data_IF_349544471097
#
_entry.id   IF_349544471097
#
_cell.length_a   1.000
_cell.length_b   1.000
_cell.length_c   1.000
_cell.angle_alpha   90.00
_cell.angle_beta   90.00
_cell.angle_gamma   90.00
#
_symmetry.space_group_name_H-M   'P 1'
#
loop_
_entity.id
_entity.type
_entity.pdbx_description
1 polymer ?
#
# COMPACT_ATOMS: atom_id res chain seq x y z
N UNK A 1 12.73 -26.95 -67.33
CA UNK A 1 13.14 -25.43 -66.67
C UNK A 1 12.70 -24.57 -66.16
N UNK A 2 12.71 -24.50 -65.14
CA UNK A 2 11.25 -24.14 -64.12
C UNK A 2 10.78 -22.33 -64.52
N UNK A 3 9.47 -22.27 -64.03
CA UNK A 3 9.25 -21.11 -63.28
C UNK A 3 8.58 -21.18 -61.72
N UNK A 4 9.48 -20.80 -60.96
CA UNK A 4 8.98 -21.11 -59.72
C UNK A 4 8.83 -19.47 -59.26
N UNK A 5 7.36 -19.28 -58.97
CA UNK A 5 6.89 -18.18 -59.00
C UNK A 5 6.60 -18.48 -57.00
N UNK A 6 7.46 -18.16 -56.47
CA UNK A 6 7.37 -17.92 -54.73
C UNK A 6 5.84 -17.42 -54.57
N UNK A 7 5.35 -17.98 -53.33
CA UNK A 7 4.32 -17.04 -53.10
C UNK A 7 4.66 -15.91 -52.35
N UNK A 8 4.26 -14.91 -52.43
CA UNK A 8 4.86 -13.87 -51.33
C UNK A 8 4.14 -14.05 -50.10
N UNK A 9 5.24 -14.27 -48.93
CA UNK A 9 5.07 -14.08 -47.64
C UNK A 9 4.38 -13.03 -46.86
N UNK A 10 3.00 -13.30 -46.73
CA UNK A 10 2.41 -12.51 -46.43
C UNK A 10 3.11 -12.07 -44.67
N UNK A 11 3.46 -10.77 -44.96
CA UNK A 11 3.77 -9.84 -43.37
C UNK A 11 2.81 -10.03 -42.57
N UNK A 12 2.48 -11.00 -41.20
CA UNK A 12 2.07 -11.17 -40.36
C UNK A 12 1.74 -9.27 -39.75
N UNK A 13 1.10 -8.00 -40.05
CA UNK A 13 1.15 -7.44 -39.14
C UNK A 13 0.84 -7.61 -37.85
N UNK A 14 1.84 -7.46 -36.83
CA UNK A 14 1.53 -7.68 -35.72
C UNK A 14 0.43 -6.94 -35.41
N UNK A 15 -0.54 -6.81 -34.34
CA UNK A 15 -2.04 -5.95 -33.79
C UNK A 15 -1.17 -4.94 -33.51
N UNK A 16 -1.27 -3.69 -33.96
CA UNK A 16 -0.96 -1.97 -33.26
C UNK A 16 -1.30 -2.00 -32.00
N UNK A 17 -0.55 -1.66 -30.85
CA UNK A 17 -0.51 -2.43 -29.15
C UNK A 17 -1.43 -1.17 -29.20
N UNK A 18 -2.98 -1.70 -27.93
CA UNK A 18 -2.94 0.12 -27.65
C UNK A 18 -2.95 1.02 -27.13
N UNK A 19 -3.31 2.36 -27.83
CA UNK A 19 -2.83 3.48 -27.51
C UNK A 19 -3.90 4.22 -26.66
N UNK A 20 -3.83 5.65 -25.86
CA UNK A 20 -4.14 6.20 -24.80
C UNK A 20 -5.15 6.91 -26.29
N UNK A 21 -6.58 7.12 -26.38
CA UNK A 21 -7.43 7.92 -27.23
C UNK A 21 -6.98 9.34 -26.75
N UNK A 22 -7.48 10.42 -27.94
CA UNK A 22 -7.79 11.72 -27.82
C UNK A 22 -8.54 11.83 -26.66
N UNK A 23 -9.47 11.50 -26.50
CA UNK A 23 -10.37 12.09 -25.41
C UNK A 23 -9.69 11.66 -23.97
N UNK A 24 -9.03 10.28 -23.77
CA UNK A 24 -8.43 9.83 -23.03
C UNK A 24 -7.65 11.23 -22.38
N UNK A 25 -6.80 11.30 -23.63
CA UNK A 25 -5.26 12.59 -23.41
C UNK A 25 -5.87 13.85 -22.62
N UNK A 26 -7.50 14.15 -23.30
CA UNK A 26 -7.38 15.74 -23.70
C UNK A 26 -7.77 15.69 -22.10
N UNK A 27 -8.68 14.78 -21.00
CA UNK A 27 -9.24 14.17 -19.91
C UNK A 27 -8.10 14.10 -18.84
N UNK A 28 -6.41 13.65 -18.85
CA UNK A 28 -5.41 13.28 -18.55
C UNK A 28 -4.78 14.84 -18.42
N UNK A 29 -4.95 15.17 -19.76
CA UNK A 29 -4.68 16.67 -19.48
C UNK A 29 -5.01 17.72 -18.46
N UNK A 30 -6.55 17.42 -18.11
CA UNK A 30 -7.69 18.84 -17.51
C UNK A 30 -7.08 17.96 -15.95
N UNK A 31 -7.30 16.61 -16.08
CA UNK A 31 -6.59 16.58 -14.33
C UNK A 31 -5.64 16.98 -13.66
N UNK A 32 -4.26 16.95 -15.13
CA UNK A 32 -2.95 17.33 -14.64
C UNK A 32 -3.07 18.48 -14.64
N UNK A 33 -3.48 19.74 -15.17
CA UNK A 33 -3.90 21.10 -14.63
C UNK A 33 -4.45 21.05 -13.29
N UNK A 34 -5.87 20.39 -13.14
CA UNK A 34 -6.40 20.62 -12.22
C UNK A 34 -5.75 20.43 -10.99
N UNK A 35 -5.01 19.11 -10.74
CA UNK A 35 -4.16 19.28 -9.85
C UNK A 35 -2.68 19.62 -9.76
N UNK A 36 -2.30 20.27 -10.68
CA UNK A 36 -1.04 21.36 -10.97
C UNK A 36 -1.68 22.46 -9.97
N UNK A 37 -2.65 23.19 -10.08
CA UNK A 37 -3.11 23.55 -9.60
C UNK A 37 -3.42 24.02 -7.95
N UNK A 38 -3.37 22.24 -7.26
CA UNK A 38 -3.85 22.50 -6.28
C UNK A 38 -2.46 22.63 -5.60
N UNK A 39 -1.20 22.04 -5.78
CA UNK A 39 -0.20 21.83 -5.91
C UNK A 39 0.55 23.33 -5.74
N UNK A 40 -0.01 24.15 -6.86
CA UNK A 40 0.87 25.64 -6.83
C UNK A 40 0.23 26.58 -5.74
N UNK A 41 -0.63 26.16 -5.30
CA UNK A 41 -1.80 26.87 -3.91
C UNK A 41 -1.56 26.37 -2.81
N UNK A 42 -1.39 25.04 -2.26
CA UNK A 42 -1.21 23.72 -1.48
C UNK A 42 -2.83 23.73 -1.30
N UNK A 43 -2.38 22.39 -0.04
CA UNK A 43 -3.95 22.40 0.57
C UNK A 43 -4.18 23.58 1.45
N UNK A 44 -3.17 24.69 2.11
CA UNK A 44 -4.08 25.46 2.83
C UNK A 44 -4.60 26.55 1.34
N UNK A 45 -4.80 26.56 0.51
CA UNK A 45 -5.01 27.52 -0.48
C UNK A 45 -5.98 26.69 -1.41
N UNK A 46 -5.86 25.87 -1.78
CA UNK A 46 -7.07 24.64 -2.62
C UNK A 46 -8.47 24.72 -2.01
N UNK A 47 -9.13 26.00 -1.99
CA UNK A 47 -10.27 26.32 -1.44
C UNK A 47 -11.58 25.22 -2.30
N UNK A 48 -13.02 26.15 -2.31
CA UNK A 48 -13.96 24.84 -2.90
C UNK A 48 -14.06 24.88 -3.97
N UNK A 49 -13.46 26.12 -4.85
CA UNK A 49 -13.22 26.33 -6.47
C UNK A 49 -12.32 25.49 -7.13
N UNK A 50 -11.06 25.29 -6.36
CA UNK A 50 -10.24 23.79 -7.17
C UNK A 50 -10.28 22.52 -6.49
N UNK A 51 -11.42 22.48 -5.45
CA UNK A 51 -11.57 21.15 -5.62
C UNK A 51 -12.84 20.66 -6.28
N UNK A 52 -13.56 21.79 -7.14
CA UNK A 52 -14.76 21.79 -7.75
C UNK A 52 -14.17 21.37 -9.20
N UNK A 53 -12.84 22.04 -9.57
CA UNK A 53 -12.39 21.94 -10.87
C UNK A 53 -11.78 20.67 -10.81
N UNK A 54 -11.07 20.09 -9.80
CA UNK A 54 -10.52 18.40 -9.29
C UNK A 54 -11.65 17.69 -9.59
N UNK A 55 -12.53 17.64 -9.24
CA UNK A 55 -14.05 17.10 -9.33
C UNK A 55 -14.52 16.80 -10.58
N UNK A 56 -14.79 18.29 -11.32
CA UNK A 56 -15.45 18.18 -12.56
C UNK A 56 -14.14 17.11 -13.74
N UNK A 57 -12.74 17.26 -13.06
CA UNK A 57 -11.81 16.69 -14.15
C UNK A 57 -11.97 15.38 -14.46
N UNK A 58 -11.98 14.54 -12.67
CA UNK A 58 -12.19 13.51 -12.36
C UNK A 58 -13.28 12.81 -13.06
N UNK A 59 -14.99 13.70 -13.08
CA UNK A 59 -15.69 13.23 -14.17
C UNK A 59 -15.53 13.16 -15.29
N UNK A 60 -15.03 13.83 -16.18
CA UNK A 60 -14.44 13.87 -17.49
C UNK A 60 -13.51 12.72 -17.59
N UNK A 61 -12.50 12.19 -16.96
CA UNK A 61 -11.69 11.25 -17.00
C UNK A 61 -12.70 9.74 -16.79
N UNK A 62 -13.61 10.13 -15.67
CA UNK A 62 -14.23 8.66 -15.38
C UNK A 62 -15.32 8.48 -16.87
N UNK A 63 -15.97 9.56 -17.63
CA UNK A 63 -16.63 9.18 -18.37
C UNK A 63 -15.62 8.94 -20.39
N UNK A 64 -14.16 9.08 -19.85
CA UNK A 64 -13.58 8.66 -21.10
C UNK A 64 -12.86 6.88 -20.67
N UNK A 65 -13.33 6.80 -19.39
CA UNK A 65 -12.60 5.23 -18.88
C UNK A 65 -11.32 5.48 -17.85
N UNK A 66 -11.07 6.65 -17.61
CA UNK A 66 -9.98 6.61 -17.02
C UNK A 66 -10.66 6.27 -15.05
N UNK A 67 -10.72 5.22 -14.98
CA UNK A 67 -11.10 5.24 -13.93
C UNK A 67 -10.16 5.16 -12.42
N UNK A 68 -9.06 5.03 -12.22
CA UNK A 68 -7.71 4.95 -12.04
C UNK A 68 -7.47 6.40 -10.96
N UNK A 69 -7.49 7.46 -12.75
CA UNK A 69 -7.33 8.93 -12.01
C UNK A 69 -8.55 9.38 -11.28
N UNK A 70 -9.51 9.20 -11.95
CA UNK A 70 -10.85 10.06 -11.48
C UNK A 70 -11.06 9.69 -9.80
N UNK A 71 -10.69 7.48 -9.65
CA UNK A 71 -10.77 8.17 -7.77
C UNK A 71 -9.37 8.10 -7.42
N UNK A 72 -8.53 8.15 -7.48
CA UNK A 72 -7.31 8.94 -7.24
C UNK A 72 -7.99 10.51 -7.24
N UNK A 73 -8.25 11.15 -7.80
CA UNK A 73 -8.61 12.35 -7.82
C UNK A 73 -9.29 12.60 -6.68
N UNK A 74 -11.04 12.22 -6.39
CA UNK A 74 -11.45 11.83 -5.62
C UNK A 74 -11.48 11.64 -4.60
N UNK A 75 -10.24 10.90 -3.89
CA UNK A 75 -9.71 10.80 -2.67
C UNK A 75 -8.61 11.60 -2.41
N UNK A 76 -8.26 12.40 -3.24
CA UNK A 76 -7.31 14.20 -3.12
C UNK A 76 -7.94 14.74 -2.60
N UNK A 77 -9.32 15.01 -3.18
CA UNK A 77 -10.30 15.92 -2.97
C UNK A 77 -10.64 15.87 -1.27
N UNK A 78 -10.75 14.40 -0.77
CA UNK A 78 -11.14 13.82 0.40
C UNK A 78 -10.16 14.37 1.09
N UNK A 79 -8.51 14.10 0.98
CA UNK A 79 -7.84 14.71 1.94
C UNK A 79 -7.39 16.15 2.18
N UNK A 80 -8.26 16.82 1.25
CA UNK A 80 -7.76 18.14 1.20
C UNK A 80 -9.42 18.74 2.02
N UNK A 81 -10.43 17.96 2.04
CA UNK A 81 -11.41 18.55 2.94
C UNK A 81 -11.04 17.91 4.37
N UNK A 82 -10.73 16.52 4.27
CA UNK A 82 -9.93 16.58 6.04
C UNK A 82 -9.02 17.10 6.62
N UNK A 83 -8.18 17.43 5.91
CA UNK A 83 -6.93 18.97 6.43
C UNK A 83 -7.92 20.28 6.58
N UNK A 84 -9.01 20.11 6.21
CA UNK A 84 -9.48 21.70 6.28
C UNK A 84 -10.52 21.68 7.41
N UNK A 85 -11.15 20.18 8.04
CA UNK A 85 -11.83 19.56 8.80
C UNK A 85 -10.84 20.06 9.87
N UNK A 86 -9.42 19.84 9.93
CA UNK A 86 -8.66 19.14 11.16
C UNK A 86 -9.27 17.94 11.48
N UNK A 87 -9.13 16.89 10.95
CA UNK A 87 -9.21 15.89 11.26
C UNK A 87 -8.54 15.02 11.76
N UNK A 88 -8.37 14.56 12.97
CA UNK A 88 -7.33 13.64 13.95
C UNK A 88 -6.46 12.48 12.67
N UNK A 89 -7.36 12.39 12.20
CA UNK A 89 -7.08 10.71 11.05
C UNK A 89 -6.69 11.80 10.19
N UNK A 90 -6.35 13.13 9.67
CA UNK A 90 -5.32 13.59 8.83
C UNK A 90 -4.37 13.57 8.33
N UNK A 91 -3.65 12.90 7.44
CA UNK A 91 -1.96 12.77 6.88
C UNK A 91 -1.38 13.24 6.03
N UNK A 92 -0.59 13.84 6.17
CA UNK A 92 0.00 14.93 5.03
C UNK A 92 0.84 14.32 4.05
N UNK A 93 1.00 13.00 4.39
CA UNK A 93 2.07 12.07 3.69
C UNK A 93 1.10 11.51 2.70
N UNK A 94 -0.37 11.14 3.37
CA UNK A 94 -1.57 10.45 2.34
C UNK A 94 -1.92 11.45 1.04
N UNK A 95 -2.02 12.50 1.62
CA UNK A 95 -2.40 13.32 0.92
C UNK A 95 -1.32 13.90 -0.53
N UNK A 96 0.00 13.85 -0.27
CA UNK A 96 1.20 13.72 -0.69
C UNK A 96 1.49 12.75 -1.80
N UNK A 97 1.31 11.74 -1.39
CA UNK A 97 0.70 10.29 -2.02
C UNK A 97 0.09 9.87 -3.37
N UNK A 98 -1.23 10.56 -2.59
CA UNK A 98 -2.20 10.38 -3.75
C UNK A 98 -2.06 11.86 -4.55
N UNK A 99 -1.41 12.66 -4.54
CA UNK A 99 -1.23 13.73 -5.58
C UNK A 99 -0.13 13.09 -6.59
N UNK A 100 1.00 12.74 -5.82
CA UNK A 100 1.81 11.39 -6.47
C UNK A 100 0.97 10.90 -7.56
N UNK A 101 0.49 10.00 -6.90
CA UNK A 101 0.10 8.96 -7.56
C UNK A 101 -0.67 9.63 -9.41
N UNK A 102 -1.66 10.82 -9.00
CA UNK A 102 -2.87 10.72 -9.92
C UNK A 102 -1.88 11.29 -10.81
N UNK A 103 -0.47 12.78 -10.78
CA UNK A 103 0.07 13.50 -11.36
C UNK A 103 0.93 11.84 -12.43
N UNK A 104 1.43 11.00 -12.16
CA UNK A 104 2.20 10.01 -12.57
C UNK A 104 1.43 8.97 -13.52
N UNK A 105 0.00 9.17 -13.01
CA UNK A 105 -0.78 8.19 -13.61
C UNK A 105 -1.45 9.14 -14.83
N UNK A 106 -1.67 10.56 -15.10
CA UNK A 106 -1.85 11.29 -16.11
C UNK A 106 -0.90 11.20 -16.63
N UNK A 107 0.98 11.67 -15.90
CA UNK A 107 1.48 12.02 -16.87
C UNK A 107 1.95 10.85 -17.85
N UNK A 108 1.93 9.74 -17.65
CA UNK A 108 2.15 8.78 -17.95
C UNK A 108 1.41 7.89 -19.18
N UNK A 109 0.34 8.50 -18.85
CA UNK A 109 -0.66 7.97 -19.95
C UNK A 109 -1.06 8.12 -21.15
N UNK A 110 -0.11 9.36 -22.09
CA UNK A 110 -0.08 9.75 -23.09
C UNK A 110 0.87 8.59 -23.81
N UNK A 111 2.00 8.47 -23.62
CA UNK A 111 2.83 7.67 -23.46
C UNK A 111 2.91 6.21 -23.39
N UNK A 112 1.72 5.62 -22.52
CA UNK A 112 1.23 4.48 -22.42
C UNK A 112 0.81 3.22 -23.51
N UNK A 113 1.54 2.12 -23.68
CA UNK A 113 0.71 0.89 -24.55
C UNK A 113 0.63 -0.08 -24.13
N UNK A 114 -0.68 -0.92 -23.75
CA UNK A 114 -0.90 -2.19 -23.88
C UNK A 114 -1.36 -2.62 -22.36
N UNK A 115 -0.73 -3.51 -21.56
CA UNK A 115 -0.64 -3.66 -20.24
C UNK A 115 -0.59 -2.57 -19.48
N UNK A 116 0.16 -1.76 -19.58
CA UNK A 116 0.89 -0.29 -19.01
C UNK A 116 -0.76 0.39 -19.01
N UNK A 117 -1.25 0.92 -20.48
CA UNK A 117 -2.10 1.74 -20.45
C UNK A 117 -3.10 1.44 -19.73
N UNK A 118 -3.92 -0.33 -19.56
CA UNK A 118 -4.53 -0.92 -19.27
C UNK A 118 -4.71 -0.95 -17.50
N UNK A 119 -3.30 -0.89 -17.25
CA UNK A 119 -2.88 -0.39 -15.24
C UNK A 119 -3.18 0.47 -15.28
N UNK A 120 -2.98 1.50 -16.09
CA UNK A 120 -3.30 3.09 -15.74
C UNK A 120 -4.68 3.59 -16.23
N UNK A 121 -5.73 3.25 -16.66
CA UNK A 121 -6.74 3.26 -16.87
C UNK A 121 -7.60 2.95 -15.18
N UNK A 122 -7.15 1.44 -15.36
CA UNK A 122 -7.69 1.33 -13.77
C UNK A 122 -9.30 0.38 -14.40
N UNK A 123 -9.84 -0.24 -13.62
CA UNK A 123 -11.44 -1.25 -13.89
C UNK A 123 -12.61 0.13 -12.92
N UNK A 124 -13.71 0.17 -13.69
CA UNK A 124 -14.78 0.97 -13.01
C UNK A 124 -15.59 -0.48 -12.03
N UNK A 125 -15.64 -1.49 -12.63
CA UNK A 125 -16.26 -2.66 -11.63
C UNK A 125 -15.43 -3.64 -11.77
N UNK A 126 -15.19 -4.27 -10.78
CA UNK A 126 -13.87 -5.73 -10.77
C UNK A 126 -14.86 -6.68 -11.80
N UNK A 127 -13.73 -6.82 -12.82
CA UNK A 127 -13.89 -8.36 -13.34
C UNK A 127 -13.71 -9.38 -12.57
N UNK A 128 -14.44 -10.58 -12.99
CA UNK A 128 -14.80 -11.99 -11.96
C UNK A 128 -14.02 -12.78 -13.55
N UNK A 129 -13.02 -13.67 -13.75
CA UNK A 129 -12.56 -14.71 -14.29
C UNK A 129 -13.23 -16.39 -13.79
N UNK A 130 -13.51 -17.19 -14.33
CA UNK A 130 -13.50 -18.03 -13.92
C UNK A 130 -12.76 -18.93 -13.86
N UNK A 131 -12.60 -19.60 -12.70
CA UNK A 131 -11.32 -20.16 -12.33
C UNK A 131 -11.84 -22.09 -12.10
N UNK A 132 -12.73 -22.11 -12.57
CA UNK A 132 -13.32 -23.30 -12.03
C UNK A 132 -13.43 -24.18 -11.03
N UNK A 133 -12.36 -25.25 -10.27
CA UNK A 133 -12.60 -25.97 -8.96
C UNK A 133 -11.78 -25.19 -8.24
N UNK A 134 -11.72 -24.74 -6.84
CA UNK A 134 -10.68 -24.51 -5.96
C UNK A 134 -10.60 -25.20 -4.66
N UNK A 135 -9.50 -25.55 -4.60
CA UNK A 135 -9.19 -26.45 -3.31
C UNK A 135 -8.82 -25.04 -2.17
N UNK A 136 -9.49 -24.72 -1.56
CA UNK A 136 -9.05 -23.45 -0.50
C UNK A 136 -8.59 -23.78 0.98
N UNK A 137 -7.45 -23.28 2.15
CA UNK A 137 -7.12 -23.57 3.23
C UNK A 137 -7.10 -22.26 3.72
N UNK A 138 -7.92 -22.31 4.54
CA UNK A 138 -7.78 -21.14 5.47
C UNK A 138 -6.47 -20.17 6.25
N UNK A 139 -6.52 -19.11 6.14
CA UNK A 139 -5.31 -18.70 6.56
C UNK A 139 -5.72 -17.45 8.36
N UNK A 140 -6.43 -17.08 8.20
CA UNK A 140 -6.97 -15.49 9.26
C UNK A 140 -8.07 -15.24 8.48
N UNK A 141 -8.75 -14.59 9.83
CA UNK A 141 -9.68 -13.58 9.61
C UNK A 141 -8.86 -11.95 9.90
N UNK A 142 -9.15 -10.97 9.09
CA UNK A 142 -8.32 -9.44 9.23
C UNK A 142 -9.95 -8.56 9.67
N UNK A 143 -10.23 -7.99 10.65
CA UNK A 143 -11.20 -6.91 10.85
C UNK A 143 -10.64 -5.63 10.14
N UNK A 144 -11.51 -5.04 9.51
CA UNK A 144 -11.63 -3.79 8.79
C UNK A 144 -12.12 -2.73 9.40
N UNK A 145 -11.46 -1.54 9.59
CA UNK A 145 -12.01 -0.57 10.02
C UNK A 145 -11.34 0.86 9.14
N UNK A 146 -12.37 1.22 8.35
CA UNK A 146 -11.86 3.07 7.16
C UNK A 146 -12.04 3.82 8.03
N UNK A 147 -11.29 4.68 7.60
CA UNK A 147 -11.31 6.09 7.95
C UNK A 147 -12.80 6.75 6.76
N UNK A 148 -13.36 6.10 6.14
CA UNK A 148 -14.02 6.29 5.22
C UNK A 148 -15.59 5.92 5.81
N UNK A 149 -15.42 5.56 6.90
CA UNK A 149 -16.69 4.93 7.68
C UNK A 149 -17.20 3.57 7.34
N UNK A 150 -16.62 2.42 6.66
CA UNK A 150 -16.49 1.14 6.08
C UNK A 150 -16.03 0.59 6.83
N UNK A 151 -16.81 -0.69 7.73
CA UNK A 151 -15.96 -1.60 8.73
C UNK A 151 -17.16 -2.89 7.84
N UNK A 152 -16.04 -4.00 8.65
CA UNK A 152 -16.29 -5.68 8.42
C UNK A 152 -15.52 -6.47 8.59
N UNK A 153 -15.09 -7.12 8.19
CA UNK A 153 -14.03 -8.40 8.21
C UNK A 153 -13.96 -9.36 6.54
N UNK A 154 -12.49 -9.26 6.63
CA UNK A 154 -11.71 -10.33 5.43
C UNK A 154 -11.31 -11.73 5.79
N UNK A 155 -11.92 -12.95 5.58
CA UNK A 155 -11.35 -13.80 5.91
C UNK A 155 -10.25 -14.46 4.54
N UNK A 156 -9.27 -14.61 4.94
CA UNK A 156 -7.88 -14.96 3.72
C UNK A 156 -7.96 -16.28 3.95
N UNK A 157 -7.79 -16.51 2.83
CA UNK A 157 -7.48 -18.32 2.50
C UNK A 157 -6.38 -18.23 1.19
N UNK A 158 -5.66 -19.72 1.17
CA UNK A 158 -4.97 -19.84 -0.06
C UNK A 158 -5.12 -21.51 -1.32
N UNK A 159 -4.46 -21.43 -1.54
CA UNK A 159 -4.86 -22.59 -2.79
C UNK A 159 -3.96 -23.77 -2.42
N UNK A 160 -3.28 -24.76 -2.75
CA UNK A 160 -2.09 -25.53 -2.99
C UNK A 160 -0.66 -25.05 -3.62
N UNK A 161 -1.18 -24.08 -4.65
CA UNK A 161 -0.38 -23.51 -4.94
C UNK A 161 0.50 -22.06 -4.35
N UNK A 162 -0.07 -21.73 -3.11
CA UNK A 162 -0.43 -20.68 -2.59
C UNK A 162 -0.45 -19.20 -3.10
N UNK A 163 -1.73 -19.37 -4.16
CA UNK A 163 -2.30 -18.31 -3.96
C UNK A 163 -3.13 -17.91 -3.27
N UNK A 164 -3.30 -16.31 -3.13
CA UNK A 164 -3.76 -15.72 -1.86
C UNK A 164 -5.65 -15.64 -2.61
N UNK A 165 -6.48 -15.75 -1.78
CA UNK A 165 -7.88 -15.43 -1.72
C UNK A 165 -8.67 -14.85 -1.03
N UNK A 166 -9.80 -14.30 -1.17
CA UNK A 166 -10.22 -13.58 -0.02
C UNK A 166 -11.87 -13.48 -0.04
N UNK A 167 -12.39 -13.02 1.01
CA UNK A 167 -13.99 -13.28 1.14
C UNK A 167 -13.90 -12.20 2.16
N UNK A 168 -15.20 -11.56 2.08
CA UNK A 168 -15.51 -9.99 2.71
C UNK A 168 -16.54 -9.89 2.75
N UNK A 169 -16.85 -9.59 4.30
CA UNK A 169 -18.51 -8.59 4.21
C UNK A 169 -17.57 -7.47 4.75
N UNK A 170 -17.64 -6.41 4.02
CA UNK A 170 -17.25 -4.67 4.35
C UNK A 170 -18.47 -4.05 3.63
N UNK A 171 -19.22 -3.03 4.68
CA UNK A 171 -20.09 -2.18 4.22
C UNK A 171 -19.76 -0.83 5.32
N UNK A 172 -21.00 0.22 5.55
CA UNK A 172 -21.04 1.37 5.54
C UNK A 172 -21.21 0.87 7.31
N UNK A 173 -20.02 1.13 8.48
CA UNK A 173 -20.43 0.69 9.51
C UNK A 173 -18.96 1.26 10.97
N UNK A 174 -19.66 1.26 11.82
CA UNK A 174 -18.02 1.41 12.95
C UNK A 174 -17.57 0.07 13.41
N UNK A 175 -16.49 0.24 14.36
CA UNK A 175 -15.68 -1.17 14.94
C UNK A 175 -16.54 -2.14 15.51
N UNK A 176 -17.75 -1.68 15.51
CA UNK A 176 -18.42 -2.84 16.20
C UNK A 176 -18.92 -3.92 15.13
N UNK A 177 -18.92 -3.06 14.32
CA UNK A 177 -19.60 -4.12 12.95
C UNK A 177 -17.94 -4.84 12.46
N UNK A 178 -16.97 -4.49 12.59
CA UNK A 178 -15.56 -5.07 12.09
C UNK A 178 -15.70 -6.35 12.93
N UNK A 179 -15.94 -5.90 14.46
CA UNK A 179 -15.31 -7.30 14.84
C UNK A 179 -16.75 -8.65 14.90
N UNK A 180 -18.08 -7.84 14.77
CA UNK A 180 -19.42 -8.39 14.84
C UNK A 180 -19.58 -9.09 13.67
N UNK A 181 -18.15 -8.62 12.52
CA UNK A 181 -18.80 -9.36 10.83
C UNK A 181 -18.00 -10.65 10.55
N UNK A 182 -17.33 -10.86 11.52
CA UNK A 182 -16.00 -11.92 11.76
C UNK A 182 -16.62 -12.96 12.37
N UNK A 183 -17.73 -13.09 13.11
CA UNK A 183 -18.85 -14.11 13.63
C UNK A 183 -19.89 -13.82 12.64
N UNK A 184 -20.24 -13.49 11.50
CA UNK A 184 -21.51 -13.18 10.80
C UNK A 184 -20.71 -13.92 9.67
N UNK A 185 -22.39 -14.90 9.17
CA UNK A 185 -22.14 -15.91 7.90
C UNK A 185 -22.51 -15.32 7.03
N UNK A 186 -21.21 -15.32 5.98
CA UNK A 186 -21.04 -15.14 4.43
C UNK A 186 -21.35 -16.64 4.06
N UNK A 187 -22.57 -16.59 2.94
CA UNK A 187 -22.68 -17.07 2.02
C UNK A 187 -21.46 -17.13 0.77
N UNK A 188 -20.75 -18.88 0.55
CA UNK A 188 -19.94 -18.71 -0.61
C UNK A 188 -20.70 -20.58 -1.59
N UNK A 189 -21.19 -19.85 -2.68
CA UNK A 189 -22.29 -20.88 -3.00
C UNK A 189 -23.31 -21.40 -1.93
N UNK A 190 -23.75 -22.88 -1.92
CA UNK A 190 -24.66 -22.99 -1.07
C UNK A 190 -24.29 -23.52 0.03
N UNK A 191 -22.66 -23.13 0.68
CA UNK A 191 -22.50 -23.00 1.98
C UNK A 191 -22.44 -21.64 2.70
N UNK A 192 -22.88 -21.78 4.35
CA UNK A 192 -22.50 -20.76 5.07
C UNK A 192 -21.21 -20.74 6.30
N UNK A 193 -20.73 -19.95 5.97
CA UNK A 193 -19.29 -20.09 7.38
C UNK A 193 -18.91 -18.52 7.55
N UNK A 194 -19.06 -18.72 8.79
CA UNK A 194 -18.35 -17.56 9.44
C UNK A 194 -17.09 -17.08 9.02
N UNK A 195 -16.73 -15.80 8.69
CA UNK A 195 -15.30 -15.24 8.21
C UNK A 195 -14.35 -16.16 9.08
N UNK A 196 -14.48 -16.45 10.43
CA UNK A 196 -13.64 -17.14 11.41
C UNK A 196 -13.54 -18.81 11.16
N UNK A 197 -14.62 -19.32 10.42
CA UNK A 197 -14.52 -20.33 9.96
C UNK A 197 -14.02 -20.39 8.84
N UNK A 198 -14.07 -19.85 7.89
CA UNK A 198 -13.53 -19.81 6.08
C UNK A 198 -12.16 -19.40 6.93
N UNK A 199 -11.49 -18.89 7.75
CA UNK A 199 -10.29 -18.44 7.88
C UNK A 199 -9.51 -19.20 8.70
N UNK A 200 -10.01 -20.33 8.88
CA UNK A 200 -9.96 -21.52 9.52
C UNK A 200 -9.92 -23.27 9.66
N UNK A 201 -11.10 -23.30 8.56
CA UNK A 201 -11.18 -24.65 7.61
C UNK A 201 -10.69 -24.99 6.15
N UNK A 202 -10.88 -25.90 5.80
CA UNK A 202 -10.96 -25.91 4.30
C UNK A 202 -12.06 -25.89 4.17
N UNK A 203 -11.98 -25.37 2.10
CA UNK A 203 -13.36 -25.65 1.55
C UNK A 203 -12.86 -26.12 -0.22
N UNK A 204 -13.84 -26.71 -1.00
CA UNK A 204 -13.67 -26.86 -1.86
C UNK A 204 -14.53 -25.97 -2.49
N UNK A 205 -14.51 -25.35 -3.64
CA UNK A 205 -14.99 -24.72 -4.54
C UNK A 205 -15.71 -25.08 -5.56
N UNK A 206 -16.75 -25.19 -6.08
CA UNK A 206 -16.76 -25.48 -7.63
C UNK A 206 -17.64 -24.16 -8.46
N UNK A 207 -17.66 -24.17 -9.53
CA UNK A 207 -17.48 -22.85 -10.79
C UNK A 207 -17.02 -21.41 -9.43
N UNK A 208 -15.90 -21.18 -9.37
CA UNK A 208 -14.96 -20.60 -8.59
C UNK A 208 -15.18 -19.69 -9.48
N UNK A 209 -15.41 -18.22 -9.10
CA UNK A 209 -15.33 -16.75 -10.32
C UNK A 209 -14.10 -15.95 -8.94
N UNK A 210 -12.76 -15.28 -9.63
CA UNK A 210 -12.01 -14.70 -8.95
C UNK A 210 -11.44 -13.53 -9.44
N UNK A 211 -11.55 -12.59 -8.88
CA UNK A 211 -10.80 -10.98 -9.46
C UNK A 211 -9.65 -11.06 -9.44
N UNK A 212 -9.07 -9.93 -10.36
CA UNK A 212 -7.97 -9.69 -10.37
C UNK A 212 -7.08 -9.14 -9.05
N UNK A 213 -7.62 -9.24 -7.96
CA UNK A 213 -7.32 -9.08 -6.80
C UNK A 213 -7.75 -10.76 -5.90
N UNK A 214 -8.00 -11.29 -6.54
CA UNK A 214 -8.20 -13.13 -5.69
C UNK A 214 -8.70 -12.60 -4.55
N UNK A 215 -10.22 -11.93 -4.89
CA UNK A 215 -11.92 -11.86 -4.52
C UNK A 215 -12.54 -12.92 -5.08
N UNK A 216 -12.94 -13.55 -4.22
CA UNK A 216 -13.89 -14.86 -4.57
C UNK A 216 -15.45 -14.05 -4.71
N UNK A 217 -15.92 -14.57 -5.94
CA UNK A 217 -17.31 -14.29 -6.26
C UNK A 217 -18.15 -15.17 -5.73
N UNK A 218 -19.31 -14.99 -4.86
CA UNK A 218 -20.46 -15.89 -4.62
C UNK A 218 -21.64 -15.85 -5.85
N UNK A 219 -21.51 -16.00 -6.80
CA UNK A 219 -22.22 -15.80 -8.13
C UNK A 219 -23.22 -17.39 -7.80
N UNK A 220 -24.40 -17.35 -8.33
CA UNK A 220 -25.02 -18.41 -8.61
C UNK A 220 -24.85 -19.89 -8.90
N UNK A 221 -23.49 -20.14 -10.13
CA UNK A 221 -23.26 -21.31 -10.42
C UNK A 221 -21.99 -21.46 -9.46
N UNK A 222 -21.62 -20.98 -8.40
CA UNK A 222 -20.76 -21.27 -6.99
C UNK A 222 -21.30 -22.07 -6.20
N UNK A 223 -20.77 -23.64 -6.01
CA UNK A 223 -21.01 -24.29 -5.25
C UNK A 223 -19.42 -24.43 -4.19
N UNK A 224 -19.88 -24.84 -3.17
CA UNK A 224 -18.78 -24.32 -1.88
C UNK A 224 -19.54 -25.62 -1.14
N UNK A 225 -18.38 -26.49 -0.20
CA UNK A 225 -18.35 -27.94 0.44
C UNK A 225 -16.97 -27.78 1.45
N UNK A 226 -17.33 -28.40 2.91
CA UNK A 226 -16.54 -27.93 3.55
C UNK A 226 -15.61 -29.20 3.78
N UNK A 227 -14.21 -29.26 3.65
CA UNK A 227 -13.16 -30.11 3.48
C UNK A 227 -12.10 -29.92 4.55
N UNK A 228 -11.52 -31.00 4.84
CA UNK A 228 -10.29 -30.73 6.07
C UNK A 228 -9.27 -29.61 5.43
N UNK A 229 -9.08 -28.54 6.52
CA UNK A 229 -8.46 -27.40 6.05
C UNK A 229 -6.71 -28.14 6.78
N UNK A 230 -5.62 -27.21 6.86
CA UNK A 230 -4.11 -27.12 6.70
C UNK A 230 -3.92 -26.64 7.46
N UNK A 231 -3.32 -26.81 8.64
CA UNK A 231 -2.44 -26.27 9.97
C UNK A 231 -0.76 -25.18 9.20
N UNK A 232 -0.62 -24.18 9.56
CA UNK A 232 0.09 -23.38 8.77
C UNK A 232 1.27 -24.18 8.94
N UNK A 233 2.00 -25.02 9.63
CA UNK A 233 2.93 -26.05 9.41
C UNK A 233 2.62 -27.20 8.79
N UNK A 234 1.37 -27.73 7.91
CA UNK A 234 1.03 -28.80 7.42
C UNK A 234 1.24 -28.05 5.91
N UNK A 235 1.65 -29.19 5.08
CA UNK A 235 1.27 -28.97 3.68
C UNK A 235 -0.37 -28.67 3.28
N UNK A 236 -0.74 -27.67 2.67
CA UNK A 236 0.52 -27.58 1.42
C UNK A 236 1.10 -25.64 1.80
N UNK A 237 0.36 -25.54 2.96
CA UNK A 237 0.27 -24.17 3.05
C UNK A 237 1.83 -23.74 4.06
N UNK A 238 2.72 -24.61 4.16
CA UNK A 238 3.82 -24.35 5.11
C UNK A 238 4.73 -23.63 4.28
N UNK A 239 4.85 -23.92 2.74
CA UNK A 239 5.53 -22.73 1.75
C UNK A 239 5.21 -21.42 1.61
N UNK A 240 4.52 -21.37 2.14
CA UNK A 240 4.18 -19.70 2.27
C UNK A 240 5.27 -18.80 3.08
N UNK A 241 5.57 -20.10 4.11
CA UNK A 241 6.85 -19.52 5.11
C UNK A 241 7.69 -20.07 4.46
N UNK A 242 7.92 -20.90 3.85
CA UNK A 242 9.63 -21.05 3.40
C UNK A 242 9.98 -20.23 2.14
N UNK A 243 9.32 -19.55 1.90
CA UNK A 243 9.78 -18.70 0.59
C UNK A 243 10.56 -17.31 1.75
N UNK A 244 11.77 -17.10 0.97
CA UNK A 244 12.46 -15.86 2.05
C UNK A 244 12.01 -14.37 2.41
N UNK A 245 11.89 -14.06 3.17
CA UNK A 245 11.49 -13.06 3.92
C UNK A 245 11.44 -11.58 2.94
N UNK A 246 12.64 -11.73 2.60
CA UNK A 246 13.84 -10.69 1.22
C UNK A 246 12.86 -10.93 -0.05
N UNK A 247 12.34 -11.69 -0.33
CA UNK A 247 11.92 -12.00 -1.77
C UNK A 247 10.49 -11.87 -1.68
N UNK A 248 9.60 -12.39 -0.80
CA UNK A 248 7.92 -11.57 -0.07
C UNK A 248 7.64 -10.29 0.22
N UNK A 249 8.68 -9.80 0.96
CA UNK A 249 9.36 -7.91 0.75
C UNK A 249 9.15 -7.20 -0.58
N UNK A 250 10.31 -7.98 -1.67
CA UNK A 250 10.06 -6.95 -2.81
C UNK A 250 8.89 -7.60 -3.69
N UNK A 251 8.28 -8.65 -2.99
CA UNK A 251 6.94 -9.13 -4.22
C UNK A 251 5.83 -7.64 -3.65
N UNK A 252 5.90 -7.71 -2.04
CA UNK A 252 4.94 -6.55 -1.48
C UNK A 252 5.21 -5.06 -2.20
N UNK A 253 6.71 -4.58 -1.84
CA UNK A 253 6.74 -3.64 -2.66
C UNK A 253 6.27 -3.19 -4.08
N UNK A 254 6.58 -3.99 -4.94
CA UNK A 254 6.13 -4.41 -6.34
C UNK A 254 4.47 -3.88 -6.79
N UNK A 255 3.78 -3.77 -5.33
CA UNK A 255 2.26 -4.06 -5.44
C UNK A 255 1.84 -4.91 -5.82
N UNK A 256 2.46 -6.41 -6.11
CA UNK A 256 1.89 -7.70 -5.64
C UNK A 256 0.80 -7.87 -4.51
N UNK A 257 -0.22 -8.59 -5.02
CA UNK A 257 -1.49 -8.99 -4.51
C UNK A 257 -1.63 -8.45 -2.81
N UNK A 258 -1.72 -7.38 -1.88
CA UNK A 258 -2.03 -7.87 -0.46
C UNK A 258 -0.77 -7.59 0.53
N UNK A 259 -0.12 -7.58 -0.04
CA UNK A 259 1.21 -7.00 0.75
C UNK A 259 1.35 -7.77 1.71
N UNK A 260 1.13 -8.94 2.34
CA UNK A 260 1.07 -9.89 3.12
C UNK A 260 2.53 -10.58 2.95
N UNK A 261 3.28 -10.74 4.51
CA UNK A 261 4.54 -11.52 4.67
C UNK A 261 4.51 -12.61 5.61
N UNK A 262 4.40 -13.75 5.46
CA UNK A 262 4.85 -15.02 5.94
C UNK A 262 6.12 -15.16 6.72
N UNK A 263 5.98 -14.97 8.22
CA UNK A 263 7.15 -14.76 8.78
C UNK A 263 7.52 -15.70 10.09
N UNK A 264 8.55 -16.27 10.00
CA UNK A 264 9.10 -17.65 11.07
C UNK A 264 10.09 -16.27 11.94
N UNK A 265 9.62 -15.87 13.39
CA UNK A 265 9.76 -14.90 13.99
C UNK A 265 10.43 -15.79 15.11
N UNK A 266 11.31 -14.93 16.05
CA UNK A 266 11.34 -14.68 17.69
C UNK A 266 11.58 -13.50 18.45
N UNK A 267 10.50 -13.34 19.14
CA UNK A 267 10.49 -12.53 19.98
C UNK A 267 11.76 -12.07 20.20
N UNK A 268 12.34 -10.77 20.44
CA UNK A 268 13.69 -10.60 21.20
C UNK A 268 13.30 -9.63 22.21
N UNK A 269 12.16 -8.62 22.15
CA UNK A 269 11.54 -7.62 22.96
C UNK A 269 10.89 -6.51 22.17
N UNK A 270 11.12 -5.44 23.01
CA UNK A 270 10.12 -4.15 22.52
C UNK A 270 10.62 -2.84 22.61
N UNK A 271 10.38 -1.63 22.10
CA UNK A 271 10.68 -0.66 21.90
C UNK A 271 9.63 0.32 21.94
N UNK A 272 9.66 1.48 22.21
CA UNK A 272 8.63 2.26 22.35
C UNK A 272 8.81 3.41 21.72
N UNK A 273 8.31 3.83 19.79
CA UNK A 273 8.81 4.76 19.18
C UNK A 273 7.30 5.48 19.62
N UNK A 274 7.86 6.88 18.85
CA UNK A 274 7.14 7.97 18.79
C UNK A 274 5.25 7.94 18.61
N UNK A 275 5.36 6.96 17.35
CA UNK A 275 3.97 6.09 16.74
C UNK A 275 3.75 5.23 17.96
N UNK A 276 4.34 4.54 18.73
CA UNK A 276 3.62 3.52 19.67
C UNK A 276 4.98 2.37 20.20
N UNK A 277 4.07 1.13 20.83
CA UNK A 277 4.70 0.07 20.86
C UNK A 277 4.98 -0.75 19.68
N UNK A 278 6.21 -1.11 19.61
CA UNK A 278 7.14 -2.04 18.54
C UNK A 278 7.39 -2.98 19.42
N UNK A 279 6.67 -4.19 18.81
CA UNK A 279 7.73 -5.42 19.36
C UNK A 279 8.83 -5.51 18.27
N UNK A 280 9.79 -6.12 19.18
CA UNK A 280 11.11 -6.66 18.59
C UNK A 280 11.11 -7.49 18.33
N UNK A 281 11.29 -8.70 16.88
CA UNK A 281 11.57 -10.16 16.80
C UNK A 281 12.90 -10.13 15.61
N UNK A 282 13.29 -11.57 15.40
CA UNK A 282 14.13 -12.00 14.70
C UNK A 282 13.75 -12.33 13.58
N UNK A 283 13.95 -12.61 12.53
CA UNK A 283 13.41 -12.98 11.60
C UNK A 283 14.37 -13.75 10.33
N UNK A 284 15.07 -14.88 10.79
CA UNK A 284 16.06 -15.78 10.01
C UNK A 284 17.59 -14.49 10.04
N UNK A 285 17.88 -14.38 11.79
CA UNK A 285 19.08 -12.97 11.32
C UNK A 285 18.37 -11.35 10.82
N UNK A 286 17.31 -11.22 10.41
CA UNK A 286 16.64 -9.67 10.14
C UNK A 286 16.15 -9.65 11.24
N UNK A 287 16.27 -8.03 12.03
CA UNK A 287 16.03 -7.45 13.30
C UNK A 287 14.21 -6.58 12.48
N UNK A 288 13.19 -7.38 12.85
CA UNK A 288 11.68 -6.50 12.31
C UNK A 288 11.28 -5.80 13.34
N UNK A 289 10.95 -4.24 13.02
CA UNK A 289 9.69 -3.90 13.77
C UNK A 289 8.19 -4.44 14.06
N UNK A 290 7.76 -4.63 14.56
CA UNK A 290 5.99 -5.13 14.62
C UNK A 290 5.53 -4.17 15.31
N UNK A 291 4.15 -3.54 14.56
CA UNK A 291 3.41 -2.51 15.31
C UNK A 291 1.90 -3.32 14.97
N UNK A 292 1.52 -2.81 15.75
CA UNK A 292 -0.55 -3.20 15.37
C UNK A 292 -0.62 -2.42 13.94
N UNK A 293 -1.44 -4.21 12.85
CA UNK A 293 -1.59 -3.66 12.13
C UNK A 293 -2.80 -2.32 11.95
N UNK A 294 -3.78 -2.34 12.59
CA UNK A 294 -4.66 -1.11 12.73
C UNK A 294 -4.83 -0.55 14.39
N UNK A 295 -4.83 0.69 14.63
CA UNK A 295 -4.70 1.41 16.11
C UNK A 295 -5.63 1.83 16.63
N UNK A 296 -7.05 1.66 16.20
CA UNK A 296 -8.01 1.30 16.70
C UNK A 296 -8.53 0.95 17.61
N UNK A 297 -8.91 1.69 19.11
CA UNK A 297 -9.15 0.76 20.21
C UNK A 297 -9.73 -0.26 20.74
N UNK A 298 -11.34 -0.63 19.36
CA UNK A 298 -12.01 -1.51 19.50
C UNK A 298 -11.42 -2.49 19.34
N UNK A 299 -10.09 -2.85 19.04
CA UNK A 299 -9.17 -3.70 17.96
C UNK A 299 -8.54 -4.36 18.86
N UNK A 300 -8.18 -5.61 18.91
CA UNK A 300 -7.34 -6.38 19.83
C UNK A 300 -5.48 -6.38 19.86
N UNK A 301 -5.42 -5.51 18.53
CA UNK A 301 -3.87 -5.54 18.28
C UNK A 301 -2.61 -4.67 18.84
N UNK A 302 -3.46 -3.85 19.89
CA UNK A 302 -2.09 -3.19 20.55
C UNK A 302 -2.18 -3.85 21.89
N UNK A 303 -3.12 -4.55 22.11
CA UNK A 303 -2.81 -5.31 23.60
C UNK A 303 -2.23 -6.34 23.53
N UNK A 304 -2.30 -7.40 22.22
CA UNK A 304 -1.69 -8.66 21.91
C UNK A 304 -0.33 -8.56 21.59
N UNK A 305 0.29 -7.06 20.86
CA UNK A 305 1.41 -6.65 21.17
C UNK A 305 2.14 -6.39 21.86
N UNK A 306 1.68 -5.76 23.25
CA UNK A 306 2.25 -5.68 24.48
C UNK A 306 1.97 -6.90 25.34
N UNK A 307 1.26 -7.68 25.11
CA UNK A 307 1.25 -9.41 25.52
C UNK A 307 2.73 -9.92 25.16
N UNK A 308 2.34 -9.94 23.45
CA UNK A 308 3.79 -10.78 23.59
C UNK A 308 5.36 -10.03 23.53
N UNK A 309 5.22 -9.06 23.93
CA UNK A 309 6.22 -7.90 24.21
C UNK A 309 7.07 -8.73 25.81
N UNK A 310 6.11 -9.28 26.35
CA UNK A 310 6.60 -9.64 27.48
C UNK A 310 7.12 -11.27 27.83
N UNK A 311 7.18 -12.05 26.52
CA UNK A 311 7.77 -13.24 26.01
C UNK A 311 9.06 -13.37 25.34
N UNK A 312 10.03 -12.61 25.29
CA UNK A 312 11.51 -12.80 24.84
C UNK A 312 11.77 -14.37 24.67
N UNK A 313 12.33 -14.58 23.47
CA UNK A 313 12.28 -16.12 22.97
C UNK A 313 11.66 -16.95 22.47
N UNK A 314 10.51 -16.55 22.64
CA UNK A 314 9.38 -17.37 21.81
C UNK A 314 9.41 -17.35 20.66
N UNK A 315 9.55 -18.64 19.74
CA UNK A 315 9.34 -18.96 18.42
C UNK A 315 7.54 -18.48 18.32
N UNK A 316 7.05 -17.95 17.16
CA UNK A 316 5.63 -17.67 16.32
C UNK A 316 6.05 -17.60 15.13
N UNK A 317 5.22 -18.36 14.09
CA UNK A 317 4.76 -18.49 12.73
C UNK A 317 3.57 -16.91 12.96
N UNK A 318 4.15 -16.21 11.48
CA UNK A 318 3.28 -15.18 11.58
C UNK A 318 2.88 -14.64 10.20
N UNK A 319 1.57 -13.85 9.84
CA UNK A 319 0.96 -13.07 9.18
C UNK A 319 1.48 -11.68 9.38
N UNK A 320 2.25 -10.46 8.21
CA UNK A 320 2.40 -9.15 8.41
C UNK A 320 1.91 -9.01 7.38
N UNK A 321 1.84 -7.56 7.24
CA UNK A 321 0.90 -6.68 6.23
C UNK A 321 2.57 -5.66 6.17
N UNK A 322 3.42 -5.33 5.31
CA UNK A 322 4.81 -4.90 5.09
C UNK A 322 4.30 -3.46 4.84
N UNK A 323 5.07 -2.77 5.89
CA UNK A 323 5.02 -1.25 6.48
C UNK A 323 6.46 -0.93 5.79
N UNK A 324 6.06 0.47 4.33
CA UNK A 324 7.70 0.51 4.32
C UNK A 324 8.35 1.15 4.96
N UNK A 325 9.26 0.74 5.46
CA UNK A 325 10.18 1.77 6.54
C UNK A 325 11.78 1.64 5.94
N UNK A 326 13.09 2.52 6.53
CA UNK A 326 14.42 2.32 5.92
C UNK A 326 14.58 0.94 7.08
N UNK A 327 13.59 0.31 7.57
CA UNK A 327 14.52 -0.60 8.38
C UNK A 327 13.33 -1.86 8.17
N UNK A 328 13.54 -2.96 8.03
CA UNK A 328 12.35 -4.19 8.59
C UNK A 328 11.19 -3.91 9.81
N UNK A 329 10.07 -3.68 8.97
CA UNK A 329 8.82 -3.28 9.86
C UNK A 329 7.74 -3.70 9.02
N UNK A 330 6.61 -4.33 10.23
CA UNK A 330 5.66 -4.79 9.51
C UNK A 330 4.69 -4.65 10.29
N UNK A 331 3.07 -4.57 10.10
CA UNK A 331 1.74 -4.85 10.76
C UNK A 331 1.16 -6.18 10.97
N UNK A 332 1.22 -6.68 12.21
CA UNK A 332 1.22 -7.86 12.55
C UNK A 332 0.15 -8.09 12.34
N UNK A 333 -0.58 -9.10 12.06
CA UNK A 333 -2.21 -9.76 11.39
C UNK A 333 -2.64 -10.43 12.02
N UNK A 334 -1.81 -11.63 12.40
CA UNK A 334 -2.59 -13.09 13.05
C UNK A 334 -0.63 -13.80 13.56
N UNK A 335 -0.73 -14.39 14.33
CA UNK A 335 0.56 -15.38 14.79
C UNK A 335 -0.05 -17.09 15.22
N UNK A 336 0.80 -17.95 15.03
CA UNK A 336 0.45 -18.96 15.95
C UNK A 336 0.21 -18.97 17.22
N UNK A 337 -0.32 -19.67 18.02
CA UNK A 337 -0.84 -19.80 19.49
C UNK A 337 0.47 -20.48 20.07
N UNK A 338 1.30 -18.99 21.18
CA UNK A 338 2.49 -19.14 22.12
C UNK A 338 2.63 -20.27 22.72
N UNK A 339 1.55 -21.30 22.87
CA UNK A 339 1.86 -22.15 24.25
C UNK A 339 0.64 -23.52 23.57
N UNK A 340 0.31 -23.32 22.37
CA UNK A 340 -1.00 -24.02 22.40
C UNK A 340 -0.75 -24.76 20.88
N UNK A 341 -0.22 -25.98 20.33
CA UNK A 341 0.41 -26.23 19.12
C UNK A 341 -0.97 -26.66 18.21
N UNK A 342 -0.47 -25.67 17.08
CA UNK A 342 -1.25 -26.24 16.15
C UNK A 342 -2.91 -24.99 15.98
N UNK A 343 -2.55 -23.88 17.10
CA UNK A 343 -3.89 -23.20 17.60
C UNK A 343 -3.16 -21.75 16.96
N UNK A 344 -4.08 -20.43 16.38
CA UNK A 344 -3.65 -19.44 16.27
C UNK A 344 -4.33 -18.43 16.56
N UNK A 345 -4.02 -17.50 16.48
CA UNK A 345 -4.75 -16.12 16.75
C UNK A 345 -5.11 -14.96 15.84
N UNK A 346 -6.00 -15.07 15.36
CA UNK A 346 -6.09 -13.20 14.73
C UNK A 346 -6.02 -11.81 15.33
N UNK A 347 -4.80 -11.30 15.43
CA UNK A 347 -4.72 -10.62 16.10
C UNK A 347 -5.42 -9.30 16.35
N UNK A 348 -6.14 -9.05 15.56
CA UNK A 348 -7.48 -7.81 15.55
C UNK A 348 -8.73 -8.06 16.24
N UNK A 349 -8.59 -9.57 15.94
CA UNK A 349 -10.27 -10.24 16.47
C UNK A 349 -10.06 -10.56 18.52
N UNK A 350 -9.19 -11.80 18.31
CA UNK A 350 -8.84 -12.51 19.60
C UNK A 350 -8.01 -11.73 20.47
N UNK A 351 -8.21 -11.89 22.08
CA UNK A 351 -7.19 -11.28 22.80
C UNK A 351 -6.83 -12.66 23.84
N UNK A 352 -5.29 -11.92 23.55
CA UNK A 352 -4.53 -12.95 24.56
C UNK A 352 -4.53 -12.75 25.80
N UNK A 353 -4.52 -13.67 26.80
CA UNK A 353 -4.54 -13.80 27.99
C UNK A 353 -2.98 -14.12 28.88
N UNK A 354 -2.78 -13.36 29.91
CA UNK A 354 -1.75 -13.86 30.48
C UNK A 354 -1.66 -15.84 30.61
N UNK A 355 -2.59 -16.53 30.31
CA UNK A 355 -2.66 -17.84 30.28
C UNK A 355 -2.02 -18.36 29.24
N UNK A 356 -2.16 -17.47 28.15
CA UNK A 356 -2.22 -18.33 26.54
C UNK A 356 -0.32 -17.91 26.33
N UNK A 357 0.49 -17.03 27.33
CA UNK A 357 1.49 -16.55 27.32
C UNK A 357 2.53 -17.30 27.73
N UNK A 358 3.56 -18.30 27.54
CA UNK A 358 4.65 -18.88 28.15
C UNK A 358 5.28 -17.86 29.55
N UNK A 359 5.77 -19.15 30.67
CA UNK A 359 5.60 -18.56 31.73
C UNK A 359 7.25 -17.45 31.78
N UNK A 360 7.19 -16.25 32.19
CA UNK A 360 8.09 -15.11 32.28
C UNK A 360 9.51 -15.82 32.15
N UNK A 361 10.61 -15.94 31.04
CA UNK A 361 11.44 -16.37 31.49
C UNK A 361 12.47 -15.21 32.21
N UNK A 362 13.21 -16.47 33.38
CA UNK A 362 14.02 -15.41 34.46
C UNK A 362 14.77 -14.28 33.73
N UNK A 363 14.49 -13.05 34.36
CA UNK A 363 14.87 -11.68 33.85
C UNK A 363 16.20 -11.26 33.88
N UNK A 364 16.61 -11.59 32.12
CA UNK A 364 17.65 -10.91 32.10
C UNK A 364 17.71 -9.64 32.10
N UNK A 365 18.00 -8.76 33.40
CA UNK A 365 18.25 -7.29 32.82
C UNK A 365 18.28 -7.00 31.63
N UNK A 366 17.52 -5.98 31.29
CA UNK A 366 17.14 -5.47 29.57
C UNK A 366 19.12 -5.14 29.68
N UNK A 367 20.14 -5.82 29.00
CA UNK A 367 20.72 -4.37 28.49
C UNK A 367 20.73 -3.52 27.98
N UNK A 368 20.69 -2.14 28.70
CA UNK A 368 20.08 -1.29 29.26
C UNK A 368 19.72 -0.85 27.35
N UNK A 369 18.29 -0.63 27.45
CA UNK A 369 17.45 -0.07 25.57
C UNK A 369 18.66 0.73 25.12
N UNK A 370 19.29 0.47 24.21
CA UNK A 370 20.20 0.97 23.58
C UNK A 370 18.84 1.92 22.94
N UNK A 371 19.00 2.92 23.30
CA UNK A 371 19.03 4.19 22.22
C UNK A 371 19.74 4.25 20.52
N UNK A 372 19.02 2.99 19.70
CA UNK A 372 19.41 3.39 18.63
C UNK A 372 19.97 3.83 18.48
N UNK A 373 21.57 4.29 18.21
CA UNK A 373 22.08 5.38 17.49
C UNK A 373 21.79 6.13 16.48
N UNK A 374 21.30 7.50 16.56
CA UNK A 374 20.49 7.53 16.01
C UNK A 374 20.46 7.41 14.05
N UNK A 375 20.18 5.76 13.76
CA UNK A 375 20.84 5.37 12.70
C UNK A 375 21.15 6.36 11.57
N UNK A 376 22.02 6.68 10.96
CA UNK A 376 22.68 7.74 11.02
C UNK A 376 22.16 8.21 9.57
N UNK A 377 20.36 8.18 9.38
CA UNK A 377 19.83 8.33 8.69
C UNK A 377 20.38 9.35 7.31
N UNK A 378 21.12 8.69 5.97
CA UNK A 378 21.12 9.09 4.72
C UNK A 378 19.61 10.91 4.53
N UNK A 379 20.33 11.79 5.08
CA UNK A 379 19.55 12.90 4.44
C UNK A 379 18.16 13.17 3.36
N UNK A 380 17.48 12.39 3.00
CA UNK A 380 16.80 12.05 2.03
C UNK A 380 15.38 12.55 2.76
N UNK A 381 15.51 12.67 4.27
CA UNK A 381 14.46 13.55 4.72
C UNK A 381 13.77 15.15 4.51
N UNK A 382 15.14 15.43 4.24
CA UNK A 382 15.52 17.13 3.44
C UNK A 382 14.45 17.16 2.29
N UNK A 383 14.81 16.52 1.37
CA UNK A 383 14.18 16.46 0.29
C UNK A 383 12.61 16.26 0.22
N UNK A 384 12.24 14.78 1.05
CA UNK A 384 10.93 14.32 1.34
C UNK A 384 10.17 15.47 2.50
N UNK A 385 10.57 16.34 2.81
CA UNK A 385 10.26 17.54 3.82
C UNK A 385 9.97 18.29 2.93
N UNK A 386 10.36 19.08 1.80
CA UNK A 386 10.25 19.78 0.88
C UNK A 386 8.58 19.55 -0.35
N UNK A 387 9.37 18.27 -0.99
CA UNK A 387 8.12 17.42 -1.23
C UNK A 387 6.30 17.73 -0.14
N UNK A 388 6.68 17.60 0.96
CA UNK A 388 5.40 17.33 1.74
C UNK A 388 5.03 18.76 1.96
N UNK A 389 6.23 19.83 2.39
CA UNK A 389 5.84 21.53 2.24
C UNK A 389 4.91 22.23 1.27
N UNK A 390 5.78 21.30 -0.02
CA UNK A 390 4.92 21.70 -1.18
C UNK A 390 3.37 21.38 -1.13
N UNK A 391 2.90 20.11 -0.87
CA UNK A 391 1.56 19.92 -0.78
C UNK A 391 0.66 20.69 0.37
N UNK A 392 1.49 21.22 1.77
CA UNK A 392 0.83 21.80 2.53
C UNK A 392 0.56 23.34 2.09
N UNK A 393 1.78 23.81 1.69
CA UNK A 393 1.80 25.86 1.34
C UNK A 393 1.45 26.01 0.32
N UNK A 394 1.96 25.25 -0.43
CA UNK A 394 2.14 25.47 -1.95
C UNK A 394 3.33 25.78 -2.72
N UNK A 395 3.55 26.27 -3.93
CA UNK A 395 4.71 26.76 -4.71
C UNK A 395 5.64 28.07 -3.78
N UNK A 396 4.75 28.66 -3.20
CA UNK A 396 5.24 30.07 -2.94
C UNK A 396 6.26 29.89 -1.46
N UNK A 397 5.52 28.40 -0.64
CA UNK A 397 6.64 27.89 0.54
C UNK A 397 7.88 27.70 0.15
N UNK A 398 8.45 26.40 -1.31
CA UNK A 398 9.85 26.68 -1.77
C UNK A 398 10.75 27.76 -2.32
N UNK A 399 9.39 28.76 -3.05
CA UNK A 399 10.39 29.96 -3.56
C UNK A 399 10.65 30.87 -2.30
N UNK A 400 10.53 30.53 -1.19
CA UNK A 400 10.96 31.90 0.23
C UNK A 400 11.48 30.68 0.77
N UNK A 401 12.24 29.51 0.89
CA UNK A 401 13.08 28.76 1.36
C UNK A 401 14.27 29.05 1.29
N UNK A 402 15.41 29.52 2.41
CA UNK A 402 16.58 29.88 1.94
C UNK A 402 17.83 28.87 2.35
N UNK A 403 17.21 27.64 3.01
CA UNK A 403 17.85 26.18 3.12
C UNK A 403 18.15 25.46 2.41
N UNK A 404 18.05 25.75 1.47
CA UNK A 404 17.94 24.79 -0.26
C UNK A 404 19.57 24.52 -0.94
N UNK A 405 19.77 25.62 -0.92
CA UNK A 405 21.63 25.37 -0.94
C UNK A 405 22.45 24.45 0.08
N UNK A 406 22.10 24.95 1.09
CA UNK A 406 22.80 24.36 2.29
C UNK A 406 22.66 22.86 2.11
N UNK A 407 20.83 22.73 2.24
CA UNK A 407 20.45 21.28 1.98
C UNK A 407 21.38 20.09 0.83
N UNK A 408 21.15 20.97 -0.29
CA UNK A 408 21.61 20.11 -1.29
C UNK A 408 22.94 19.84 -1.31
N UNK A 409 23.89 20.93 -0.80
CA UNK A 409 25.50 20.70 -0.46
C UNK A 409 25.81 19.81 0.36
N UNK A 410 24.76 19.38 1.43
CA UNK A 410 24.52 18.30 2.32
C UNK A 410 24.24 16.66 2.16
N UNK A 411 23.34 16.67 0.57
CA UNK A 411 22.52 15.44 -0.12
C UNK A 411 23.96 14.98 -0.47
N UNK A 412 24.73 15.67 -1.28
CA UNK A 412 25.67 15.48 -2.30
C UNK A 412 27.11 15.02 -1.18
N UNK A 413 27.32 15.74 -0.10
CA UNK A 413 28.45 15.25 0.29
C UNK A 413 28.23 13.17 1.24
N UNK A 414 26.63 13.70 1.10
CA UNK A 414 26.13 12.14 1.47
C UNK A 414 25.97 10.79 0.27
N UNK A 415 27.01 11.52 -1.03
CA UNK A 415 26.50 10.46 -2.10
C UNK A 415 25.15 10.67 -2.78
N UNK A 416 24.44 11.94 -2.41
CA UNK A 416 23.22 11.65 -2.81
C UNK A 416 23.09 12.89 -4.23
N UNK A 417 23.60 12.60 -5.27
CA UNK A 417 23.78 13.85 -5.90
C UNK A 417 22.07 14.30 -6.73
N UNK A 418 21.47 12.45 -7.18
CA UNK A 418 20.19 12.82 -8.14
C UNK A 418 19.31 13.43 -6.76
N UNK A 419 19.38 13.43 -5.76
CA UNK A 419 18.14 13.85 -4.71
C UNK A 419 18.77 15.41 -4.58
N UNK A 420 19.87 16.06 -4.51
CA UNK A 420 20.37 17.42 -4.54
C UNK A 420 20.41 18.02 -6.01
N UNK A 421 20.25 17.27 -7.13
CA UNK A 421 19.78 17.93 -8.43
C UNK A 421 18.22 18.34 -8.48
N UNK A 422 17.60 17.24 -7.91
CA UNK A 422 16.12 17.22 -8.13
C UNK A 422 15.52 18.55 -7.02
N UNK A 423 16.31 18.59 -5.60
CA UNK A 423 15.89 19.44 -4.82
C UNK A 423 16.33 20.91 -5.24
N UNK A 424 17.30 20.93 -6.19
CA UNK A 424 17.64 22.39 -7.18
C UNK A 424 16.73 22.68 -8.03
N UNK A 425 16.29 21.67 -8.82
CA UNK A 425 15.68 21.85 -10.04
C UNK A 425 13.69 22.36 -9.44
N UNK A 426 13.30 21.32 -8.12
CA UNK A 426 12.23 21.75 -7.37
C UNK A 426 12.27 23.21 -7.34
N UNK A 427 13.18 24.12 -6.40
CA UNK A 427 13.25 24.94 -5.88
C UNK A 427 13.38 26.15 -7.29
N UNK A 428 13.99 25.98 -8.05
CA UNK A 428 14.27 27.04 -9.48
C UNK A 428 13.01 26.80 -9.96
N UNK A 429 12.26 25.99 -10.34
CA UNK A 429 10.08 25.73 -10.57
C UNK A 429 9.49 26.49 -10.23
N UNK A 430 10.03 26.42 -8.05
CA UNK A 430 9.30 27.21 -7.16
C UNK A 430 9.46 28.71 -7.69
N UNK A 431 10.88 29.25 -7.90
CA UNK A 431 11.03 30.29 -7.99
C UNK A 431 11.12 31.07 -9.27
N UNK A 432 10.98 30.50 -9.92
CA UNK A 432 10.43 31.04 -11.90
C UNK A 432 9.45 31.92 -11.61
N UNK A 433 9.49 32.97 -11.99
CA UNK A 433 8.43 34.27 -12.51
C UNK A 433 9.14 34.83 -13.40
N UNK A 434 9.08 34.61 -14.90
CA UNK A 434 9.02 35.46 -15.76
C UNK A 434 8.74 36.75 -15.81
N UNK A 435 9.13 38.03 -16.70
CA UNK A 435 8.14 39.01 -16.82
C UNK A 435 8.33 39.42 -18.20
N UNK A 436 7.10 39.43 -18.73
CA UNK A 436 6.97 40.05 -19.90
C UNK A 436 8.03 41.53 -20.08
N UNK A 437 8.11 42.19 -21.44
CA UNK A 437 9.16 43.05 -21.72
C UNK A 437 8.60 44.54 -21.42
N UNK A 438 7.58 44.70 -20.57
CA UNK A 438 7.04 45.73 -19.52
C UNK A 438 7.16 45.37 -17.88
N UNK A 439 7.82 44.63 -17.57
CA UNK A 439 8.54 44.08 -16.73
C UNK A 439 7.71 43.15 -15.59
N UNK A 440 6.11 43.00 -16.03
CA UNK A 440 4.92 42.56 -15.18
C UNK A 440 5.61 40.95 -15.23
N UNK A 441 4.60 40.42 -13.99
CA UNK A 441 5.03 39.03 -13.86
C UNK A 441 4.44 38.43 -14.95
N UNK A 442 4.89 37.36 -15.23
CA UNK A 442 3.85 36.38 -15.98
C UNK A 442 3.16 35.29 -15.42
N UNK A 443 1.85 34.68 -15.84
CA UNK A 443 1.58 33.57 -15.35
C UNK A 443 2.73 32.56 -14.57
N UNK A 444 2.69 32.28 -13.60
CA UNK A 444 3.34 31.08 -13.12
C UNK A 444 3.53 30.30 -14.21
N UNK A 445 4.76 28.94 -14.72
CA UNK A 445 4.56 27.65 -15.22
C UNK A 445 4.23 26.41 -14.07
N UNK A 446 3.09 26.13 -13.51
CA UNK A 446 2.51 25.14 -12.76
C UNK A 446 2.40 24.56 -13.32
N UNK A 447 2.78 24.00 -14.57
CA UNK A 447 3.01 22.50 -15.51
C UNK A 447 4.57 22.26 -15.20
N UNK A 448 5.22 23.35 -14.78
CA UNK A 448 6.38 23.03 -14.72
C UNK A 448 7.39 22.48 -13.44
N UNK A 449 6.34 23.69 -12.63
CA UNK A 449 6.62 22.92 -11.02
C UNK A 449 5.70 21.67 -10.62
N UNK A 450 4.71 21.20 -11.28
CA UNK A 450 4.19 20.34 -11.00
C UNK A 450 4.99 18.99 -11.37
N UNK A 451 5.70 19.07 -12.68
CA UNK A 451 6.72 17.81 -12.91
C UNK A 451 8.02 17.63 -12.26
N UNK A 452 8.21 18.96 -12.01
CA UNK A 452 9.78 19.01 -10.87
C UNK A 452 9.56 18.27 -9.60
N UNK A 453 8.14 18.39 -8.98
CA UNK A 453 7.55 18.03 -8.07
C UNK A 453 7.29 16.97 -8.04
N UNK A 454 6.85 16.17 -9.16
CA UNK A 454 6.45 14.82 -9.52
C UNK A 454 7.91 13.68 -9.08
N UNK A 455 9.03 14.58 -10.01
CA UNK A 455 9.59 13.69 -10.47
C UNK A 455 10.62 13.59 -8.84
N UNK A 456 10.56 14.72 -8.12
CA UNK A 456 11.18 14.30 -6.64
C UNK A 456 10.10 13.95 -5.98
N UNK A 457 9.16 13.50 -5.86
CA UNK A 457 7.84 12.55 -4.92
C UNK A 457 8.32 11.12 -5.66
N UNK A 458 8.91 11.17 -6.86
CA UNK A 458 8.39 9.35 -7.65
C UNK A 458 10.29 9.04 -7.02
N UNK A 459 11.11 10.00 -7.22
CA UNK A 459 12.57 9.70 -6.47
C UNK A 459 12.40 9.40 -4.90
N UNK A 460 11.41 9.70 -4.13
CA UNK A 460 11.70 9.81 -2.35
C UNK A 460 10.92 8.16 -2.56
N UNK A 461 9.86 8.14 -3.31
CA UNK A 461 9.27 6.79 -2.91
C UNK A 461 9.82 5.59 -3.51
N UNK A 462 10.89 5.73 -4.85
CA UNK A 462 11.48 4.68 -5.19
C UNK A 462 12.83 4.44 -4.15
N UNK A 463 13.00 5.12 -3.30
CA UNK A 463 14.05 5.36 -2.79
C UNK A 463 14.06 4.74 -1.54
N UNK A 464 12.37 5.28 -1.13
CA UNK A 464 11.80 4.71 0.11
C UNK A 464 11.73 3.04 0.04
N UNK A 465 11.45 2.30 -1.68
CA UNK A 465 11.39 0.99 -1.81
C UNK A 465 12.46 0.26 -1.59
N UNK A 466 13.53 1.25 -2.48
CA UNK A 466 15.32 0.41 -2.28
C UNK A 466 15.47 0.27 -0.95
N UNK A 467 15.27 0.92 -0.13
CA UNK A 467 15.44 1.41 1.51
C UNK A 467 15.19 0.25 1.76
N UNK A 468 13.61 0.40 2.14
CA UNK A 468 12.98 -0.95 2.72
C UNK A 468 13.23 -2.33 1.76
N UNK A 469 13.29 -2.90 0.74
CA UNK A 469 14.01 -3.67 0.35
C UNK A 469 15.29 -4.31 0.72
N UNK A 470 16.69 -3.40 1.05
CA UNK A 470 17.63 -3.74 1.27
C UNK A 470 17.82 -3.77 3.05
N UNK A 471 16.50 -3.47 3.71
CA UNK A 471 16.45 -3.51 4.97
C UNK A 471 16.03 -5.14 5.39
N UNK A 472 15.04 -5.61 4.81
CA UNK A 472 14.48 -6.97 4.48
C UNK A 472 15.50 -8.18 3.96
N UNK A 473 16.42 -7.40 3.55
CA UNK A 473 17.87 -8.15 3.27
C UNK A 473 18.15 -8.77 2.15
N UNK A 474 17.23 -7.94 0.75
CA UNK A 474 17.36 -8.02 -0.55
C UNK A 474 18.55 -7.13 -1.08
N UNK A 475 19.05 -8.02 -2.43
CA UNK A 475 20.24 -6.82 -2.57
C UNK A 475 19.73 -6.00 -3.38
N UNK A 476 19.98 -5.07 -3.54
CA UNK A 476 19.65 -3.66 -3.78
C UNK A 476 20.29 -3.53 -5.65
#
# INVERSE_FOLDING_TARGET
>A
TPDHAEPASARHVAPDEPRATPGQRAAAEAVLRAAAAVLETGADGAGGVAQAEVLRAAHAARLDGLHRAAATAVAAVNGLRAARAADPAYRLADLAGRLRELLATVHRLPSATGAELTALRGTARRAYAPEGSLRLHGLFCEPVVTAGGHAGAVAWTADPEGRLHTVSDVAPGGPARATGAADRAVRLGDTALTHRRLASEGLVVSGATVSEDGRLGAGAGVRAVRARGAGWHEDPLDRLWAEPAADQAVRALSGHRHGLLFLDLVITGAVREAAGDCLLADCGGVAVRLTAADDHPALAYRENIRSLATCPGTPLRAIARLIPAPHARAGLLAVTHPTEPGARLDLGLDRLQRADLPPPAPHHPPGGAASDPAVDQAPVHLLRRRVHQAVSGGRRMLALDRDAAADARLLRRQGLATAADLLGTLHAAAADRDRDTFGRLLPADTAHFARSWLAAAVYTEELDRALCAAAWGAAV
#
